data_IF_075133292740
#
_entry.id   IF_075133292740
#
_cell.length_a   1.000
_cell.length_b   1.000
_cell.length_c   1.000
_cell.angle_alpha   90.00
_cell.angle_beta   90.00
_cell.angle_gamma   90.00
#
_symmetry.space_group_name_H-M   'P 1'
#
loop_
_entity.id
_entity.type
_entity.pdbx_description
1 polymer ?
#
# COMPACT_ATOMS: atom_id res chain seq x y z
N UNK A 1 -49.56 22.44 9.55
CA UNK A 1 -49.16 21.78 8.23
C UNK A 1 -47.90 21.22 8.04
N UNK A 2 -47.59 19.85 7.93
CA UNK A 2 -46.40 18.75 8.17
C UNK A 2 -45.22 19.50 9.07
N UNK A 3 -44.93 18.20 9.95
CA UNK A 3 -44.85 16.94 10.02
C UNK A 3 -42.97 16.69 8.93
N UNK A 4 -41.71 16.68 9.66
CA UNK A 4 -40.97 16.04 9.22
C UNK A 4 -40.21 14.95 10.58
N UNK A 5 -39.83 14.02 9.82
CA UNK A 5 -39.71 12.83 10.78
C UNK A 5 -38.11 12.48 11.67
N UNK A 6 -38.30 11.65 12.71
CA UNK A 6 -37.06 11.00 13.24
C UNK A 6 -36.78 9.80 12.27
N UNK A 7 -35.15 9.96 12.09
CA UNK A 7 -34.55 8.88 11.88
C UNK A 7 -33.21 8.64 12.65
N UNK A 8 -32.76 8.21 13.77
CA UNK A 8 -31.76 7.81 14.39
C UNK A 8 -30.89 7.15 13.37
N UNK A 9 -29.37 7.53 13.67
CA UNK A 9 -28.13 6.73 13.39
C UNK A 9 -27.54 6.79 14.58
N UNK A 10 -27.56 5.52 15.36
CA UNK A 10 -26.62 5.59 16.27
C UNK A 10 -25.29 5.55 15.75
N UNK A 11 -24.24 7.11 16.46
CA UNK A 11 -23.09 6.77 16.19
C UNK A 11 -21.87 6.27 17.52
N UNK A 12 -21.20 5.30 16.83
CA UNK A 12 -20.76 4.55 17.55
C UNK A 12 -19.85 4.99 18.24
N UNK A 13 -19.64 3.90 19.86
CA UNK A 13 -18.95 4.63 21.35
C UNK A 13 -17.99 5.16 20.90
N UNK A 14 -17.39 6.39 21.44
CA UNK A 14 -16.53 6.93 21.98
C UNK A 14 -15.79 5.93 22.22
N UNK A 15 -14.45 5.49 21.71
CA UNK A 15 -13.08 5.16 22.41
C UNK A 15 -12.43 6.55 22.64
N UNK A 16 -12.00 6.74 24.20
CA UNK A 16 -11.16 7.62 24.74
C UNK A 16 -9.93 7.78 24.00
N UNK A 17 -9.89 8.47 22.86
CA UNK A 17 -8.28 8.87 22.37
C UNK A 17 -7.63 10.09 23.12
N UNK A 18 -7.36 10.11 24.71
CA UNK A 18 -6.45 11.09 25.05
C UNK A 18 -5.00 11.09 25.06
N UNK A 19 -4.28 12.27 24.46
CA UNK A 19 -2.99 12.13 24.74
C UNK A 19 -2.33 11.76 23.17
N UNK A 20 -2.74 12.69 22.24
CA UNK A 20 -1.81 13.18 21.46
C UNK A 20 -2.55 14.63 20.89
N UNK A 21 -2.55 15.79 21.13
CA UNK A 21 -2.85 17.07 20.20
C UNK A 21 -2.04 16.97 18.87
N UNK A 22 -2.23 17.32 17.90
CA UNK A 22 -1.91 18.08 16.49
C UNK A 22 -2.11 16.78 15.73
N UNK A 23 -2.91 16.37 14.92
CA UNK A 23 -2.77 15.59 13.27
C UNK A 23 -3.74 15.08 12.50
N UNK A 24 -5.14 16.26 12.59
CA UNK A 24 -6.08 15.89 11.39
C UNK A 24 -5.57 16.80 10.28
N UNK A 25 -5.73 18.07 10.79
CA UNK A 25 -5.21 19.71 9.74
C UNK A 25 -4.08 19.37 8.98
N UNK A 26 -3.01 19.54 9.44
CA UNK A 26 -1.08 19.40 8.73
C UNK A 26 -1.80 18.26 7.44
N UNK A 27 -2.37 16.81 7.63
CA UNK A 27 -2.68 16.07 7.15
C UNK A 27 -2.97 16.46 5.18
N UNK A 28 -4.09 16.99 5.80
CA UNK A 28 -4.18 17.93 4.27
C UNK A 28 -3.84 18.94 3.87
N UNK A 29 -2.93 19.22 4.17
CA UNK A 29 -1.75 20.26 3.22
C UNK A 29 -0.99 19.37 2.81
N UNK A 30 -0.36 18.21 3.24
CA UNK A 30 0.66 17.62 2.72
C UNK A 30 0.36 16.45 1.59
N UNK A 31 -1.10 17.03 1.51
CA UNK A 31 -2.03 15.83 0.51
C UNK A 31 -1.51 16.15 -1.03
N UNK A 32 -1.33 17.95 -1.63
CA UNK A 32 -0.66 18.55 -2.64
C UNK A 32 0.75 18.48 -2.74
N UNK A 33 1.82 17.83 -2.14
CA UNK A 33 3.13 18.22 -3.04
C UNK A 33 4.11 16.89 -2.10
N UNK A 34 3.32 15.85 -2.27
CA UNK A 34 4.21 14.34 -1.77
C UNK A 34 3.51 13.39 -3.10
N UNK A 35 4.73 13.25 -3.90
CA UNK A 35 4.28 11.65 -4.71
C UNK A 35 3.72 10.54 -4.31
N UNK A 36 3.17 9.75 -5.24
CA UNK A 36 2.71 9.04 -4.81
C UNK A 36 3.75 7.73 -4.29
N UNK A 37 4.92 7.54 -5.04
CA UNK A 37 5.95 6.81 -4.36
C UNK A 37 5.99 7.18 -3.07
N UNK A 38 6.35 8.54 -2.45
CA UNK A 38 6.20 8.95 -0.86
C UNK A 38 5.56 8.36 -0.33
N UNK A 39 4.59 8.56 -0.47
CA UNK A 39 2.94 7.97 0.34
C UNK A 39 3.06 6.35 0.78
N UNK A 40 3.53 5.76 -0.57
CA UNK A 40 3.77 4.31 -0.50
C UNK A 40 4.87 4.32 0.95
N UNK A 41 6.34 4.82 0.38
CA UNK A 41 7.05 4.15 1.54
C UNK A 41 6.85 4.29 2.89
N UNK A 42 6.16 5.82 3.17
CA UNK A 42 5.95 6.10 4.70
C UNK A 42 5.14 4.87 5.24
N UNK A 43 3.73 4.60 4.39
CA UNK A 43 2.86 3.92 4.71
C UNK A 43 3.43 2.57 4.70
N UNK A 44 4.60 1.73 4.22
CA UNK A 44 4.99 0.38 4.30
C UNK A 44 5.96 0.26 5.65
N UNK A 45 6.66 2.31 5.23
CA UNK A 45 7.67 2.04 7.00
C UNK A 45 6.95 1.82 8.17
N UNK A 46 5.71 2.93 8.32
CA UNK A 46 5.08 2.60 9.20
C UNK A 46 4.52 1.50 9.41
N UNK A 47 3.89 1.07 8.44
CA UNK A 47 3.07 -0.25 9.05
C UNK A 47 4.09 -1.52 9.21
N UNK A 48 5.03 -1.91 8.53
CA UNK A 48 5.67 -3.40 8.53
C UNK A 48 7.22 -3.40 9.21
N UNK A 49 7.71 -2.26 9.47
CA UNK A 49 8.83 -1.65 10.02
C UNK A 49 9.87 -2.26 9.24
N UNK A 50 9.59 -2.38 7.69
CA UNK A 50 11.00 -2.79 7.10
C UNK A 50 12.62 -2.55 7.41
N UNK A 51 13.23 -4.20 7.67
CA UNK A 51 14.66 -3.82 7.47
C UNK A 51 15.19 -3.40 6.33
N UNK A 52 14.30 -3.82 5.17
CA UNK A 52 14.52 -3.32 3.60
C UNK A 52 13.40 -2.99 3.00
N UNK A 53 13.24 -1.63 2.52
CA UNK A 53 12.25 -1.44 1.27
C UNK A 53 12.93 -0.87 -0.04
N UNK A 54 12.21 -1.37 -1.02
CA UNK A 54 12.41 -0.64 -2.53
C UNK A 54 11.25 -1.04 -2.92
N UNK A 55 10.88 -0.12 -3.86
CA UNK A 55 9.96 0.71 -4.87
C UNK A 55 10.32 0.53 -6.14
N UNK A 56 9.56 0.14 -6.95
CA UNK A 56 10.22 0.01 -8.38
C UNK A 56 9.00 0.66 -9.23
N UNK A 57 8.43 1.87 -9.54
CA UNK A 57 7.42 2.26 -10.99
C UNK A 57 7.45 1.64 -12.05
N UNK A 58 6.45 0.84 -12.00
CA UNK A 58 6.46 0.07 -13.11
C UNK A 58 5.18 0.15 -14.57
N UNK A 59 4.99 1.27 -14.38
CA UNK A 59 4.09 2.04 -15.46
C UNK A 59 3.82 1.75 -16.37
N UNK A 60 5.13 2.27 -16.91
CA UNK A 60 5.90 2.23 -18.27
C UNK A 60 5.63 0.55 -18.91
N UNK A 61 5.87 -0.29 -18.48
CA UNK A 61 5.50 -1.27 -19.09
C UNK A 61 4.14 -2.14 -19.49
N UNK A 62 3.00 -1.63 -19.13
CA UNK A 62 1.86 -1.81 -19.63
C UNK A 62 1.32 -0.58 -20.52
N UNK A 63 0.28 -0.99 -21.70
CA UNK A 63 -0.34 -0.46 -22.33
C UNK A 63 -1.15 0.45 -22.00
N UNK A 64 -0.74 1.91 -21.87
CA UNK A 64 -1.55 3.23 -20.68
C UNK A 64 -0.80 4.72 -21.05
N UNK A 65 -1.30 5.69 -20.39
CA UNK A 65 -0.78 6.51 -20.88
C UNK A 65 0.82 6.64 -19.71
N UNK A 66 1.81 7.24 -20.40
CA UNK A 66 3.17 7.10 -19.80
C UNK A 66 3.53 7.92 -18.39
N UNK A 67 2.82 8.56 -18.29
CA UNK A 67 2.54 9.29 -16.87
C UNK A 67 2.01 8.46 -16.02
N UNK A 68 0.88 8.00 -15.87
CA UNK A 68 0.01 7.05 -15.20
C UNK A 68 0.84 6.35 -13.97
N UNK A 69 1.09 6.90 -13.03
CA UNK A 69 1.47 5.80 -11.39
C UNK A 69 0.45 5.32 -11.23
N UNK A 70 0.68 4.39 -12.10
CA UNK A 70 -0.73 3.26 -11.71
C UNK A 70 -0.14 1.42 -11.48
N UNK A 71 1.10 1.34 -11.80
CA UNK A 71 1.59 -0.11 -11.57
C UNK A 71 2.92 0.36 -10.64
N UNK A 72 3.11 -0.50 -9.41
CA UNK A 72 4.26 -0.24 -8.83
C UNK A 72 4.72 -2.14 -8.55
N UNK A 73 6.42 -2.05 -8.30
CA UNK A 73 6.59 -2.95 -7.74
C UNK A 73 7.02 -2.92 -6.18
N UNK A 74 6.83 -3.47 -5.18
CA UNK A 74 7.01 -3.24 -3.93
C UNK A 74 8.19 -4.62 -3.73
N UNK A 75 9.48 -4.53 -3.07
CA UNK A 75 10.28 -5.06 -2.58
C UNK A 75 10.22 -5.05 -0.58
N UNK A 76 9.51 -5.76 -0.33
CA UNK A 76 9.49 -5.68 1.37
C UNK A 76 10.59 -6.62 2.42
N UNK A 77 11.36 -6.27 2.77
CA UNK A 77 11.96 -6.92 3.91
C UNK A 77 11.20 -6.84 5.55
N UNK A 78 11.02 -8.02 5.89
CA UNK A 78 10.65 -7.88 7.67
C UNK A 78 10.51 -8.59 8.07
N UNK A 79 10.65 -8.99 9.38
CA UNK A 79 10.26 -9.99 10.55
C UNK A 79 8.76 -10.17 10.70
N UNK A 80 7.81 -9.39 10.39
CA UNK A 80 6.42 -9.04 10.56
C UNK A 80 6.44 -10.54 9.60
N UNK A 81 7.14 -10.62 8.51
CA UNK A 81 6.91 -12.21 7.80
C UNK A 81 7.44 -13.21 8.39
N UNK A 82 8.20 -13.33 9.44
CA UNK A 82 8.33 -14.75 10.16
C UNK A 82 7.34 -15.47 10.37
N UNK A 83 7.42 -16.81 9.85
CA UNK A 83 6.00 -17.91 10.08
C UNK A 83 4.89 -17.55 9.40
N UNK A 84 4.41 -16.45 8.94
CA UNK A 84 3.47 -16.19 7.82
C UNK A 84 3.93 -16.48 6.32
N UNK A 85 2.87 -17.20 6.01
CA UNK A 85 2.44 -17.78 4.17
C UNK A 85 2.43 -16.54 3.62
N UNK A 86 3.09 -16.58 2.75
CA UNK A 86 3.58 -15.73 1.44
C UNK A 86 1.77 -15.22 1.02
N UNK A 87 0.19 -15.86 0.66
CA UNK A 87 -0.74 -15.40 0.60
C UNK A 87 -0.83 -14.15 2.17
N UNK A 88 -0.62 -14.22 3.21
CA UNK A 88 -0.87 -13.76 4.33
C UNK A 88 -0.09 -12.55 4.50
N UNK A 89 1.34 -12.67 3.99
CA UNK A 89 2.15 -11.90 3.96
C UNK A 89 1.94 -10.25 2.72
N UNK A 90 1.12 -11.08 1.25
CA UNK A 90 0.54 -10.27 0.95
C UNK A 90 -0.25 -9.27 0.97
N UNK A 91 -0.87 -10.23 1.62
CA UNK A 91 -2.35 -9.54 2.38
C UNK A 91 -2.13 -8.04 3.17
N UNK A 92 -1.11 -8.45 4.11
CA UNK A 92 -0.59 -7.31 4.75
C UNK A 92 -0.19 -6.21 4.25
N UNK A 93 1.12 -6.59 3.16
CA UNK A 93 1.01 -5.28 2.35
C UNK A 93 -0.30 -4.75 1.91
N UNK A 94 -0.77 -5.50 0.85
CA UNK A 94 -1.61 -4.74 0.41
C UNK A 94 -2.70 -4.19 1.49
N UNK A 95 -3.29 -4.18 2.91
CA UNK A 95 -4.17 -3.75 3.58
C UNK A 95 -3.21 -2.47 4.15
N UNK A 96 -1.96 -2.31 4.53
CA UNK A 96 -1.58 -1.36 4.31
C UNK A 96 -1.52 0.04 3.69
N UNK A 97 -1.91 -0.33 2.22
CA UNK A 97 -1.53 -0.22 0.89
C UNK A 97 -2.82 0.40 0.93
N UNK A 98 -3.84 -0.11 1.03
CA UNK A 98 -5.36 -0.26 0.64
C UNK A 98 -5.88 1.81 0.68
N UNK A 99 -5.62 2.66 1.06
CA UNK A 99 -6.30 3.97 0.84
C UNK A 99 -4.96 4.21 -0.34
N UNK A 100 -4.02 3.86 -0.51
CA UNK A 100 -3.43 4.20 -2.13
C UNK A 100 -4.16 3.42 -3.31
N UNK A 101 -4.46 1.80 -2.81
CA UNK A 101 -4.94 1.13 -3.61
C UNK A 101 -6.33 1.68 -4.38
N UNK A 102 -7.27 2.56 -3.28
CA UNK A 102 -8.12 3.08 -3.45
C UNK A 102 -8.22 4.05 -4.30
N UNK A 103 -7.08 4.68 -4.71
CA UNK A 103 -7.26 6.02 -5.26
C UNK A 103 -6.32 6.16 -5.99
N UNK A 104 -4.70 6.48 -6.39
CA UNK A 104 -3.93 6.42 -6.85
C UNK A 104 -3.22 5.59 -8.03
N UNK A 105 -2.92 4.24 -7.30
CA UNK A 105 -2.33 3.28 -7.48
C UNK A 105 -3.88 1.70 -8.19
N UNK A 106 -2.97 1.40 -8.95
CA UNK A 106 -4.37 0.67 -9.84
C UNK A 106 -3.71 -0.79 -9.63
N UNK A 107 -2.82 -1.15 -9.44
CA UNK A 107 -1.65 -2.58 -8.96
C UNK A 107 -0.48 -2.47 -8.47
N UNK A 108 -0.17 -3.73 -7.16
CA UNK A 108 0.99 -3.63 -6.68
C UNK A 108 1.56 -4.85 -7.13
N UNK A 109 2.91 -5.16 -7.66
CA UNK A 109 3.31 -6.54 -7.63
C UNK A 109 4.39 -6.96 -5.91
N UNK A 110 4.46 -7.58 -5.53
CA UNK A 110 4.63 -7.62 -4.48
C UNK A 110 5.86 -8.56 -4.17
N UNK A 111 6.81 -8.41 -3.71
CA UNK A 111 7.47 -9.53 -2.85
C UNK A 111 8.28 -9.18 -1.42
N UNK A 112 7.10 -10.12 -0.54
CA UNK A 112 7.70 -10.05 0.87
C UNK A 112 7.96 -10.95 1.31
N UNK A 113 9.60 -10.77 1.96
CA UNK A 113 10.28 -12.02 2.62
C UNK A 113 11.18 -11.42 4.14
N UNK A 114 11.60 -12.50 4.58
CA UNK A 114 12.09 -12.35 6.00
C UNK A 114 13.41 -11.82 5.87
N UNK A 115 14.26 -11.03 7.16
CA UNK A 115 15.78 -10.80 6.37
C UNK A 115 16.59 -12.35 6.34
N UNK A 116 16.06 -13.28 6.74
CA UNK A 116 16.81 -14.41 6.43
C UNK A 116 16.67 -15.16 5.27
N UNK A 117 15.37 -15.12 4.34
CA UNK A 117 15.18 -14.92 2.53
C UNK A 117 15.89 -14.07 1.87
N UNK A 118 16.02 -12.97 2.23
CA UNK A 118 16.82 -11.60 1.77
C UNK A 118 18.03 -12.43 1.29
N UNK A 119 18.45 -12.58 3.05
CA UNK A 119 20.20 -12.87 2.69
C UNK A 119 20.59 -14.17 2.42
N UNK A 120 19.67 -15.01 1.87
CA UNK A 120 20.19 -16.07 1.32
C UNK A 120 19.47 -15.80 -0.33
N UNK A 121 19.28 -14.84 -0.05
CA UNK A 121 18.79 -14.48 -1.78
C UNK A 121 19.77 -13.27 -2.60
N UNK A 122 20.55 -12.52 -1.19
CA UNK A 122 21.35 -11.89 -1.96
C UNK A 122 22.79 -12.04 -3.07
N UNK A 123 22.59 -13.23 -3.40
CA UNK A 123 23.46 -13.94 -4.45
C UNK A 123 22.67 -14.33 -5.53
N UNK A 124 21.06 -14.33 -5.49
CA UNK A 124 20.05 -14.81 -6.90
C UNK A 124 19.61 -13.49 -7.23
N UNK A 125 19.52 -12.85 -8.53
CA UNK A 125 18.86 -11.84 -9.15
C UNK A 125 17.49 -11.80 -8.48
N UNK A 126 16.33 -10.69 -8.05
CA UNK A 126 14.99 -10.89 -7.81
C UNK A 126 14.25 -10.70 -9.20
N UNK A 127 13.76 -11.90 -9.26
CA UNK A 127 12.47 -12.20 -10.25
C UNK A 127 11.95 -10.66 -10.59
N UNK A 128 11.99 -10.18 -12.01
CA UNK A 128 10.89 -8.83 -12.64
C UNK A 128 10.00 -9.53 -12.50
N UNK A 129 9.35 -8.64 -12.38
CA UNK A 129 7.34 -8.77 -12.73
C UNK A 129 6.83 -9.66 -14.09
N UNK A 130 6.25 -10.10 -13.42
CA UNK A 130 6.06 -11.06 -15.13
C UNK A 130 5.00 -10.69 -16.35
N UNK A 131 5.54 -10.38 -17.54
CA UNK A 131 4.61 -9.78 -18.68
C UNK A 131 3.04 -9.83 -18.43
N UNK A 132 1.99 -9.07 -18.38
CA UNK A 132 0.97 -9.01 -18.27
C UNK A 132 0.63 -9.23 -19.68
N UNK A 133 0.41 -10.58 -20.22
CA UNK A 133 -0.35 -10.96 -21.05
C UNK A 133 -1.99 -10.43 -20.97
N UNK A 134 -2.09 -9.28 -21.57
CA UNK A 134 -3.48 -8.78 -22.03
C UNK A 134 -3.98 -9.31 -22.94
N UNK A 135 -5.51 -9.89 -22.50
CA UNK A 135 -6.46 -10.66 -23.18
C UNK A 135 -6.72 -10.03 -24.48
N UNK A 136 -6.15 -11.18 -25.76
CA UNK A 136 -6.62 -11.03 -27.04
C UNK A 136 -7.93 -11.20 -26.82
N UNK A 137 -9.18 -10.58 -27.16
CA UNK A 137 -10.65 -10.03 -27.25
C UNK A 137 -10.71 -9.74 -28.88
N UNK A 138 -11.04 -11.41 -29.58
CA UNK A 138 -11.31 -11.86 -30.97
C UNK A 138 -13.05 -10.37 -31.41
#
# INVERSE_FOLDING_TARGET
TMALNNRTIHLFRKTRFSDLGCSEFTFQIYRTMTTVTTSLEETLRKALEPTHLEIRNESYKHKGPKDAESHFQVIVVSKQFENLPLIKRHRLVNQACQPLLDGPIHALSIVAKTPEQWRSMASEEIPGTPNCRGGDKR
#
